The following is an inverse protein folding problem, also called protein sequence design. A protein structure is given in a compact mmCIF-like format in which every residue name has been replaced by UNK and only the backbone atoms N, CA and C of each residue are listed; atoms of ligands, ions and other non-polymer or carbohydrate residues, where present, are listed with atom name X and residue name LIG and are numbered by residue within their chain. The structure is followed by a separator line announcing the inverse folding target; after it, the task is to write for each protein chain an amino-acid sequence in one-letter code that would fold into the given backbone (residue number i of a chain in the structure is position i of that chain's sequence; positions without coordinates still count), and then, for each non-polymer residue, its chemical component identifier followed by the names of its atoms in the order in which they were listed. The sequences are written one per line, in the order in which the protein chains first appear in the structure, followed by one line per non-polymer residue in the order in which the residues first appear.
data_IF_387405085351
#
_entry.id   IF_387405085351
#
_cell.length_a   1.000
_cell.length_b   1.000
_cell.length_c   1.000
_cell.angle_alpha   90.00
_cell.angle_beta   90.00
_cell.angle_gamma   90.00
#
_symmetry.space_group_name_H-M   'P 1'
#
loop_
_entity.id
_entity.type
_entity.pdbx_description
1 polymer ?
#
# COMPACT_ATOMS: atom_id res chain seq x y z
N UNK A 1 -20.39 -16.40 11.93
CA UNK A 1 -20.17 -14.43 10.97
C UNK A 1 -19.47 -15.04 9.78
N UNK A 2 -18.60 -15.62 9.35
CA UNK A 2 -17.85 -15.77 8.12
C UNK A 2 -18.30 -16.59 7.17
N UNK A 3 -19.38 -17.27 7.28
CA UNK A 3 -20.50 -17.51 6.26
C UNK A 3 -20.78 -16.63 5.44
N UNK A 4 -21.61 -15.19 6.17
CA UNK A 4 -22.29 -14.40 5.98
C UNK A 4 -21.61 -13.06 5.20
N UNK A 5 -19.75 -13.03 5.30
CA UNK A 5 -19.32 -11.86 4.22
C UNK A 5 -19.01 -12.79 3.43
N UNK A 6 -19.55 -12.18 2.31
CA UNK A 6 -18.72 -12.64 0.57
C UNK A 6 -17.43 -11.54 0.28
N UNK A 7 -17.63 -10.62 0.46
CA UNK A 7 -16.47 -9.42 0.23
C UNK A 7 -16.12 -8.29 1.64
N UNK A 8 -15.01 -7.88 1.31
CA UNK A 8 -14.41 -6.99 2.26
C UNK A 8 -13.70 -6.02 1.64
N UNK A 9 -14.16 -4.77 1.22
CA UNK A 9 -13.59 -3.74 0.67
C UNK A 9 -13.19 -2.45 1.97
N UNK A 10 -11.83 -2.27 2.30
CA UNK A 10 -11.29 -1.22 2.93
C UNK A 10 -10.84 -0.11 1.92
N UNK A 11 -10.90 0.94 2.44
CA UNK A 11 -10.12 2.45 2.11
C UNK A 11 -9.03 2.64 3.44
N UNK A 12 -8.16 3.09 3.09
CA UNK A 12 -7.12 3.42 3.74
C UNK A 12 -6.88 2.78 5.27
N UNK A 13 -7.45 1.65 5.18
CA UNK A 13 -7.82 1.29 6.77
C UNK A 13 -6.23 0.57 7.26
N UNK A 14 -5.85 0.89 8.65
CA UNK A 14 -4.72 0.51 8.46
C UNK A 14 -4.32 -0.94 9.22
N UNK A 15 -4.67 -1.63 8.42
CA UNK A 15 -4.28 -3.26 8.80
C UNK A 15 -3.39 -3.70 9.29
N UNK A 16 -1.79 -3.15 8.91
CA UNK A 16 -0.64 -3.43 10.01
C UNK A 16 -0.24 -2.24 11.08
N UNK A 17 -1.23 -1.73 11.28
CA UNK A 17 -1.57 -0.45 12.69
C UNK A 17 -0.61 1.27 12.01
N UNK A 18 -0.60 2.05 12.77
CA UNK A 18 -0.17 3.37 12.39
C UNK A 18 0.83 3.39 12.75
N UNK A 19 2.31 3.87 12.61
CA UNK A 19 3.29 4.40 13.15
C UNK A 19 4.08 6.06 12.44
N UNK A 20 4.19 6.95 13.32
CA UNK A 20 4.60 7.89 13.23
C UNK A 20 6.23 8.17 13.93
N UNK A 21 6.69 8.51 12.51
CA UNK A 21 8.44 8.66 12.87
C UNK A 21 9.03 7.23 12.71
N UNK A 22 8.19 6.43 12.17
CA UNK A 22 8.87 4.89 11.50
C UNK A 22 8.99 4.10 13.22
N UNK A 23 8.21 4.66 14.16
CA UNK A 23 7.87 3.91 15.64
C UNK A 23 6.67 3.84 15.84
N UNK A 24 6.55 2.61 16.09
CA UNK A 24 4.40 2.41 16.66
C UNK A 24 4.54 4.00 17.91
N UNK A 25 2.96 4.14 17.75
CA UNK A 25 2.73 5.29 18.39
C UNK A 25 2.88 5.05 19.53
N UNK A 26 3.52 5.87 20.27
CA UNK A 26 3.99 6.15 21.61
C UNK A 26 2.72 6.05 22.48
N UNK A 27 2.42 5.33 23.42
CA UNK A 27 1.44 5.07 24.11
C UNK A 27 1.10 6.37 24.87
N UNK A 28 2.17 7.34 25.05
CA UNK A 28 1.66 9.03 25.27
C UNK A 28 1.73 9.89 24.74
N UNK A 29 1.56 9.58 23.27
CA UNK A 29 1.11 10.29 22.30
C UNK A 29 -0.40 9.93 21.63
N UNK A 30 -0.89 8.77 22.91
CA UNK A 30 -2.54 8.60 22.85
C UNK A 30 -3.68 9.48 22.75
N UNK A 31 -3.81 10.10 21.61
CA UNK A 31 -5.05 10.93 21.99
C UNK A 31 -5.98 10.27 21.46
N UNK A 32 -6.84 9.54 22.81
CA UNK A 32 -8.06 8.57 23.30
C UNK A 32 -8.12 7.05 21.90
N UNK A 33 -7.83 7.42 20.69
CA UNK A 33 -8.01 5.72 20.20
C UNK A 33 -6.97 5.39 19.37
N UNK A 34 -5.81 6.74 18.92
CA UNK A 34 -4.93 6.35 17.99
C UNK A 34 -4.01 4.69 18.59
N UNK A 35 -3.38 4.29 19.64
CA UNK A 35 -3.52 3.89 20.47
C UNK A 35 -3.82 2.33 20.38
N UNK A 36 -5.17 2.42 20.07
CA UNK A 36 -5.35 0.94 19.62
C UNK A 36 -5.14 0.38 18.16
N UNK A 37 -4.46 1.40 17.30
CA UNK A 37 -4.15 0.76 16.23
C UNK A 37 -2.53 0.93 16.38
N UNK A 38 -1.93 0.55 17.67
CA UNK A 38 -0.79 0.25 17.75
C UNK A 38 -0.50 -1.17 17.23
N UNK A 39 0.69 -1.72 16.66
CA UNK A 39 0.84 -2.91 15.94
C UNK A 39 0.80 -4.46 17.51
N UNK A 40 1.35 -3.76 18.36
CA UNK A 40 1.18 -4.73 19.43
C UNK A 40 -0.19 -4.74 19.81
N UNK A 41 -1.07 -3.69 20.02
CA UNK A 41 -2.41 -3.74 20.85
C UNK A 41 -3.26 -4.33 20.03
N UNK A 42 -3.41 -4.49 18.58
CA UNK A 42 -3.79 -5.21 17.42
C UNK A 42 -3.44 -6.64 17.39
N UNK A 43 -2.87 -6.99 17.49
CA UNK A 43 -1.95 -8.56 17.44
C UNK A 43 -2.91 -9.23 18.69
N UNK A 44 -2.35 -8.60 20.02
CA UNK A 44 -3.42 -8.66 20.83
C UNK A 44 -4.70 -9.05 20.67
N UNK A 45 -5.36 -8.42 20.20
CA UNK A 45 -6.78 -7.65 20.15
C UNK A 45 -7.21 -9.02 19.08
N UNK A 46 -6.43 -9.44 18.02
CA UNK A 46 -6.35 -10.17 16.89
C UNK A 46 -6.25 -11.81 17.54
N UNK A 47 -5.12 -11.81 18.48
CA UNK A 47 -4.96 -13.28 19.17
C UNK A 47 -3.44 -13.70 18.20
N UNK A 48 -3.07 -12.97 17.26
CA UNK A 48 -2.27 -13.18 16.21
C UNK A 48 -0.62 -12.56 16.46
N UNK A 49 0.42 -13.18 16.11
CA UNK A 49 1.68 -13.00 15.94
C UNK A 49 2.00 -11.35 15.57
N UNK A 50 2.51 -10.10 16.15
CA UNK A 50 2.84 -9.42 15.49
C UNK A 50 2.97 -9.36 14.13
N UNK A 51 3.86 -10.32 13.50
CA UNK A 51 4.37 -10.42 11.91
C UNK A 51 2.93 -10.84 11.35
N UNK A 52 2.01 -11.33 11.95
CA UNK A 52 0.82 -11.44 10.96
C UNK A 52 -0.71 -10.62 11.57
N UNK A 53 -0.17 -9.49 11.94
CA UNK A 53 -1.58 -8.67 12.11
C UNK A 53 -2.23 -8.30 10.63
N UNK A 54 -1.47 -8.11 9.69
CA UNK A 54 -2.09 -7.76 8.47
C UNK A 54 -2.28 -9.01 7.31
N UNK A 55 -2.44 -10.22 8.13
CA UNK A 55 -3.03 -11.61 7.29
C UNK A 55 -3.78 -11.99 7.57
N UNK A 56 -4.62 -12.82 6.36
CA UNK A 56 -5.60 -13.64 6.34
C UNK A 56 -5.35 -14.77 6.63
N UNK A 57 -3.80 -15.05 6.77
CA UNK A 57 -3.52 -16.86 6.57
C UNK A 57 -3.85 -17.33 8.19
N UNK A 58 -4.67 -18.69 7.93
CA UNK A 58 -5.23 -19.48 8.49
C UNK A 58 -7.02 -18.55 9.23
N UNK A 59 -7.14 -17.55 8.80
CA UNK A 59 -8.79 -17.33 8.83
C UNK A 59 -9.53 -17.71 8.34
N UNK A 60 -9.44 -18.45 7.04
CA UNK A 60 -10.11 -19.28 6.52
C UNK A 60 -11.09 -17.93 5.20
N UNK A 61 -10.72 -17.41 5.66
CA UNK A 61 -11.19 -16.06 4.20
C UNK A 61 -10.34 -15.77 3.00
N UNK A 62 -10.99 -16.24 2.20
CA UNK A 62 -9.74 -15.69 0.44
C UNK A 62 -9.73 -14.85 0.98
N UNK A 63 -8.51 -14.88 0.03
CA UNK A 63 -7.51 -13.41 0.00
C UNK A 63 -8.02 -12.40 -1.20
N UNK A 64 -8.20 -12.99 -2.37
CA UNK A 64 -8.92 -12.92 -3.52
C UNK A 64 -10.50 -12.02 -3.52
N UNK A 65 -10.84 -11.66 -1.95
CA UNK A 65 -12.19 -11.28 -1.14
C UNK A 65 -12.44 -10.36 -0.80
N UNK A 66 -10.81 -9.96 -0.14
CA UNK A 66 -10.49 -8.57 0.16
C UNK A 66 -9.48 -7.40 -0.42
N UNK A 67 -10.00 -6.43 -0.44
CA UNK A 67 -9.75 -5.72 -1.53
C UNK A 67 -8.76 -4.15 -0.61
N UNK A 68 -7.88 -4.12 -0.93
CA UNK A 68 -7.75 -3.13 -0.44
C UNK A 68 -7.32 -1.36 -1.27
N UNK A 69 -7.70 -0.64 -0.84
CA UNK A 69 -7.84 0.85 -1.52
C UNK A 69 -7.19 1.42 -0.53
N UNK A 70 -5.55 1.93 -1.19
CA UNK A 70 -4.65 2.52 -0.96
C UNK A 70 -4.85 4.40 -0.75
N UNK A 71 -4.58 5.26 -0.26
CA UNK A 71 -3.80 6.60 -1.18
C UNK A 71 -2.86 6.64 -0.68
N UNK A 72 -2.31 7.64 -1.25
CA UNK A 72 -0.94 8.06 -1.86
C UNK A 72 -0.59 9.60 -1.83
N UNK A 73 -1.49 10.04 -1.26
CA UNK A 73 -1.86 11.90 -0.88
C UNK A 73 -1.46 12.51 0.24
N UNK A 74 -0.19 12.16 1.21
CA UNK A 74 -0.26 12.97 2.59
C UNK A 74 0.09 14.57 2.90
N UNK A 75 0.15 14.79 1.86
CA UNK A 75 0.08 16.14 1.76
C UNK A 75 -1.64 16.97 1.45
N UNK A 76 -2.49 16.38 1.43
CA UNK A 76 -3.66 17.07 1.40
C UNK A 76 -4.85 16.71 2.66
N UNK A 77 -4.08 15.95 3.93
CA UNK A 77 -5.02 15.55 4.78
C UNK A 77 -3.77 16.51 6.08
N UNK A 78 -4.96 17.55 6.57
CA UNK A 78 -4.86 18.64 7.13
C UNK A 78 -5.01 18.74 8.45
N UNK A 79 -5.67 17.33 8.86
CA UNK A 79 -5.71 16.80 10.87
C UNK A 79 -4.56 17.12 11.57
N UNK A 80 -4.72 18.17 12.47
CA UNK A 80 -3.91 18.89 13.82
C UNK A 80 -3.08 19.65 12.83
N UNK A 81 -3.52 20.40 12.04
CA UNK A 81 -2.19 21.53 11.46
C UNK A 81 -0.98 21.04 10.76
N UNK A 82 -1.60 19.66 9.91
CA UNK A 82 -0.81 18.76 9.15
C UNK A 82 0.37 18.25 10.19
N UNK A 83 0.55 18.45 11.85
CA UNK A 83 1.39 17.60 12.21
C UNK A 83 1.28 16.16 12.05
N UNK A 84 0.19 15.09 11.43
CA UNK A 84 0.11 13.76 11.34
C UNK A 84 0.76 13.78 9.99
N UNK A 85 0.75 14.74 9.05
CA UNK A 85 1.46 14.14 7.70
C UNK A 85 2.77 14.15 7.57
N UNK A 86 3.18 15.39 8.27
CA UNK A 86 4.48 15.42 8.66
C UNK A 86 5.23 14.19 9.44
N UNK A 87 4.31 14.05 10.81
CA UNK A 87 5.27 12.58 11.16
C UNK A 87 5.29 11.13 10.39
N UNK A 88 4.18 10.97 9.64
CA UNK A 88 3.91 10.01 8.65
C UNK A 88 4.77 9.74 8.19
N UNK A 89 5.09 10.59 6.89
CA UNK A 89 6.28 11.08 5.94
C UNK A 89 5.31 11.02 4.34
N UNK A 90 5.90 11.03 3.42
CA UNK A 90 4.86 11.05 2.25
C UNK A 90 5.29 9.40 1.57
N UNK A 91 5.37 8.79 1.79
CA UNK A 91 4.55 7.37 1.54
C UNK A 91 3.50 6.63 2.86
N UNK A 92 2.41 7.42 2.53
CA UNK A 92 1.52 7.45 3.23
C UNK A 92 0.35 8.29 2.45
N UNK A 93 -1.05 8.42 3.12
CA UNK A 93 -2.09 8.59 2.71
C UNK A 93 -2.35 10.05 3.90
N UNK A 94 -1.22 10.61 4.65
CA UNK A 94 -1.33 11.95 5.22
C UNK A 94 -1.18 11.41 6.90
N UNK A 95 -1.99 9.50 7.20
CA UNK A 95 -2.00 9.03 8.63
C UNK A 95 -1.60 8.07 8.33
N UNK A 96 -2.14 7.23 7.39
CA UNK A 96 -1.67 5.56 7.32
C UNK A 96 -0.27 5.35 6.48
N UNK A 97 0.77 4.74 6.41
CA UNK A 97 1.66 4.46 5.43
C UNK A 97 1.71 3.53 4.60
N UNK A 98 1.55 3.61 3.53
CA UNK A 98 1.39 2.55 2.05
C UNK A 98 1.24 1.27 2.45
N UNK A 99 2.52 0.47 3.16
CA UNK A 99 3.13 -0.43 3.72
C UNK A 99 2.16 -1.10 4.80
N UNK A 100 1.32 -0.33 5.61
CA UNK A 100 0.56 -0.33 6.47
C UNK A 100 -0.94 -0.50 6.23
N UNK A 101 -1.27 -0.14 5.20
CA UNK A 101 -2.97 0.02 4.67
C UNK A 101 -3.10 -1.34 3.30
N UNK A 102 -2.08 -2.04 3.67
CA UNK A 102 -3.15 -3.57 2.96
C UNK A 102 -2.81 -4.61 3.60
N UNK A 103 -3.74 -6.23 3.63
CA UNK A 103 -3.08 -7.27 4.03
C UNK A 103 -2.76 -8.15 3.08
N UNK A 104 -1.84 -9.03 3.60
CA UNK A 104 -0.55 -9.27 2.42
C UNK A 104 -1.23 -10.20 1.58
N UNK A 105 -0.96 -10.36 0.09
CA UNK A 105 -1.39 -11.34 -0.58
C UNK A 105 -2.91 -10.74 -1.24
N UNK A 106 -3.66 -9.84 -0.14
CA UNK A 106 -4.64 -9.02 -0.81
C UNK A 106 -4.88 -8.52 -2.23
N UNK A 107 -5.60 -8.17 -2.65
CA UNK A 107 -5.90 -7.11 -4.16
C UNK A 107 -6.25 -6.02 -3.45
N UNK A 108 -5.05 -5.10 -4.26
CA UNK A 108 -5.03 -4.10 -3.76
C UNK A 108 -4.66 -2.81 -5.29
N UNK A 109 -5.40 -1.10 -4.99
CA UNK A 109 -4.61 -0.47 -5.69
C UNK A 109 -4.92 1.18 -5.08
N UNK A 110 -3.62 1.72 -5.84
CA UNK A 110 -3.43 2.78 -4.89
C UNK A 110 -3.99 4.16 -5.80
N UNK A 111 -4.50 4.90 -4.91
CA UNK A 111 -5.32 6.54 -5.57
C UNK A 111 -4.63 7.51 -5.14
N UNK A 112 -4.50 8.76 -5.92
CA UNK A 112 -3.18 9.79 -5.11
C UNK A 112 -4.63 10.53 -4.36
N UNK A 113 -5.33 10.16 -3.60
CA UNK A 113 -6.21 10.51 -2.14
C UNK A 113 -5.53 11.00 -1.15
N UNK A 114 -6.25 11.37 -0.35
CA UNK A 114 -5.69 11.62 1.46
C UNK A 114 -6.72 10.99 2.16
N UNK A 115 -6.55 10.34 3.45
CA UNK A 115 -6.87 9.40 4.16
C UNK A 115 -8.79 9.88 4.37
N UNK A 116 -8.89 11.17 4.92
CA UNK A 116 -10.31 11.85 4.78
C UNK A 116 -10.23 13.39 4.15
N UNK A 117 -11.34 13.56 4.32
CA UNK A 117 -11.72 15.09 4.29
C UNK A 117 -12.08 15.62 2.43
N UNK A 118 -12.02 17.15 2.38
CA UNK A 118 -12.37 17.22 1.13
C UNK A 118 -11.60 16.73 0.40
N UNK A 119 -10.71 16.13 -0.36
CA UNK A 119 -9.54 15.39 -1.32
C UNK A 119 -9.73 14.17 -0.54
N UNK A 120 -10.20 13.33 0.39
CA UNK A 120 -10.15 12.19 1.04
C UNK A 120 -10.65 11.11 -0.22
N UNK A 121 -10.07 9.37 0.07
CA UNK A 121 -10.40 8.50 -0.85
C UNK A 121 -12.02 8.03 -0.55
N UNK A 122 -12.62 8.18 0.21
CA UNK A 122 -13.97 7.68 0.71
C UNK A 122 -14.88 8.83 -0.19
N UNK A 123 -14.28 10.30 -0.37
CA UNK A 123 -15.32 11.18 -1.29
C UNK A 123 -14.82 10.70 -2.89
N UNK A 124 -14.20 9.76 -2.85
CA UNK A 124 -13.32 10.29 -4.26
C UNK A 124 -14.21 9.20 -5.98
N UNK A 125 -14.01 10.04 -6.66
CA UNK A 125 -14.68 8.94 -8.10
C UNK A 125 -13.78 7.99 -7.73
N UNK A 126 -12.52 7.48 -8.04
CA UNK A 126 -11.72 6.64 -7.85
C UNK A 126 -11.70 5.61 -6.94
N UNK A 127 -12.36 5.88 -5.50
CA UNK A 127 -12.85 5.15 -4.68
C UNK A 127 -14.41 4.40 -4.62
N UNK A 128 -15.19 5.23 -5.32
CA UNK A 128 -16.51 5.17 -5.79
C UNK A 128 -16.39 3.76 -6.82
N UNK A 129 -15.85 3.94 -7.77
CA UNK A 129 -15.44 2.72 -9.23
C UNK A 129 -14.16 1.68 -8.76
N UNK A 130 -13.34 1.55 -7.78
CA UNK A 130 -13.02 0.65 -7.28
C UNK A 130 -13.77 0.00 -6.15
N UNK A 131 -14.79 0.29 -5.70
CA UNK A 131 -15.86 0.01 -5.08
C UNK A 131 -16.64 -1.13 -5.53
N UNK A 132 -17.44 -0.55 -6.45
CA UNK A 132 -18.35 -0.52 -7.43
C UNK A 132 -17.89 -2.06 -8.50
N UNK A 133 -16.86 -2.17 -9.12
CA UNK A 133 -16.08 -3.07 -9.73
C UNK A 133 -15.74 -3.93 -8.92
N UNK A 134 -15.15 -3.76 -7.81
CA UNK A 134 -14.60 -5.15 -6.83
C UNK A 134 -16.46 -6.01 -6.66
N UNK A 135 -17.37 -5.16 -6.29
CA UNK A 135 -18.35 -5.85 -5.99
C UNK A 135 -19.03 -6.14 -7.01
N UNK A 136 -19.35 -5.96 -7.90
CA UNK A 136 -20.21 -6.38 -9.72
C UNK A 136 -19.30 -6.55 -10.52
N UNK A 137 -17.73 -6.65 -10.27
CA UNK A 137 -16.94 -6.65 -11.44
C UNK A 137 -17.15 -8.55 -11.80
N UNK A 138 -16.92 -8.79 -12.66
CA UNK A 138 -16.84 -10.53 -13.27
C UNK A 138 -15.41 -10.91 -13.60
N UNK A 139 -14.19 -9.81 -13.88
CA UNK A 139 -13.10 -10.07 -14.36
C UNK A 139 -11.89 -9.55 -13.43
N UNK A 140 -10.71 -9.76 -12.73
CA UNK A 140 -9.51 -9.58 -11.90
C UNK A 140 -8.76 -8.99 -12.34
N UNK A 141 -7.85 -8.02 -12.65
CA UNK A 141 -6.54 -8.19 -12.97
C UNK A 141 -5.36 -7.61 -12.25
N UNK A 142 -4.57 -8.44 -11.96
CA UNK A 142 -3.46 -7.70 -11.49
C UNK A 142 -2.02 -8.28 -11.79
N UNK A 143 -1.59 -6.98 -12.02
CA UNK A 143 -0.36 -6.44 -12.90
C UNK A 143 1.26 -6.81 -11.05
N UNK A 144 1.83 -8.00 -11.94
CA UNK A 144 3.40 -7.79 -11.01
C UNK A 144 4.74 -7.60 -11.84
N UNK A 145 5.46 -7.12 -11.27
CA UNK A 145 6.53 -6.49 -11.99
C UNK A 145 7.89 -7.74 -11.60
N UNK A 146 7.90 -8.23 -12.55
CA UNK A 146 9.38 -8.98 -12.86
C UNK A 146 10.70 -8.60 -13.08
N UNK A 147 11.67 -8.64 -12.17
CA UNK A 147 12.50 -7.85 -12.01
C UNK A 147 13.94 -8.79 -12.64
N UNK A 148 14.20 -8.72 -13.87
CA UNK A 148 14.83 -9.43 -14.53
C UNK A 148 17.05 -9.33 -13.41
N UNK A 149 17.08 -8.04 -13.85
CA UNK A 149 18.28 -7.64 -13.85
C UNK A 149 18.16 -5.94 -13.04
N UNK A 150 19.05 -5.42 -12.52
CA UNK A 150 19.52 -3.92 -12.32
C UNK A 150 20.67 -3.90 -11.96
N UNK A 151 21.17 -3.32 -13.63
CA UNK A 151 22.56 -2.32 -13.78
C UNK A 151 22.73 -1.82 -12.84
N UNK A 152 23.95 -1.70 -12.04
CA UNK A 152 24.49 -0.56 -11.48
C UNK A 152 25.36 0.69 -11.85
N UNK A 153 25.22 1.73 -12.02
CA UNK A 153 26.46 2.63 -12.29
C UNK A 153 27.73 2.10 -11.74
N UNK A 154 29.40 2.11 -12.51
CA UNK A 154 30.24 1.78 -12.03
C UNK A 154 30.82 2.05 -10.56
N UNK A 155 30.15 3.40 -10.29
CA UNK A 155 30.23 4.18 -8.73
C UNK A 155 30.05 3.20 -7.69
N UNK A 156 28.17 2.81 -7.91
CA UNK A 156 28.00 2.33 -6.95
C UNK A 156 28.44 0.23 -6.51
N UNK A 157 28.71 -0.25 -8.07
CA UNK A 157 29.07 -1.31 -8.05
C UNK A 157 30.81 -1.16 -7.58
N UNK A 158 31.79 -0.13 -7.59
CA UNK A 158 32.70 -0.04 -6.87
C UNK A 158 32.86 0.05 -5.28
N UNK A 159 31.76 0.74 -5.11
CA UNK A 159 31.72 1.11 -3.28
C UNK A 159 30.61 -0.33 -3.07
N UNK A 160 29.74 -1.07 -3.46
CA UNK A 160 29.39 -2.29 -3.18
C UNK A 160 30.56 -3.19 -2.91
N UNK A 161 31.88 -3.22 -3.65
CA UNK A 161 32.80 -4.13 -3.72
C UNK A 161 33.88 -3.95 -2.63
N UNK A 162 33.59 -2.53 -2.29
CA UNK A 162 34.03 -1.83 -0.93
C UNK A 162 33.58 -2.14 0.30
N UNK A 163 32.22 -2.92 0.47
CA UNK A 163 31.25 -3.11 1.62
C UNK A 163 30.80 -1.68 1.98
N UNK A 164 30.46 -0.59 1.18
CA UNK A 164 30.05 0.38 1.66
C UNK A 164 28.66 0.34 1.55
N UNK A 165 27.83 0.65 2.18
CA UNK A 165 26.51 1.26 2.35
C UNK A 165 25.84 1.59 1.12
N UNK A 166 25.03 0.70 0.72
CA UNK A 166 24.34 1.49 -0.62
C UNK A 166 22.96 2.16 0.13
N UNK A 167 22.57 2.95 -0.48
CA UNK A 167 21.39 3.94 0.18
C UNK A 167 20.80 4.48 -1.39
N UNK A 168 20.43 3.56 -1.59
CA UNK A 168 19.29 3.72 -2.93
C UNK A 168 18.22 3.28 -3.18
N UNK A 169 16.89 3.63 -3.68
CA UNK A 169 15.61 3.39 -3.60
C UNK A 169 15.04 3.33 -4.97
N UNK A 170 14.63 2.42 -5.41
CA UNK A 170 13.71 2.35 -6.39
C UNK A 170 12.53 2.48 -6.47
N UNK A 171 11.68 3.23 -7.34
CA UNK A 171 10.29 4.21 -7.46
C UNK A 171 9.51 3.15 -8.81
N UNK A 172 8.39 2.58 -8.47
CA UNK A 172 7.90 1.74 -9.87
C UNK A 172 6.50 2.61 -9.95
N UNK A 173 6.32 2.92 -10.88
CA UNK A 173 5.09 3.89 -11.36
C UNK A 173 4.49 2.90 -12.32
N UNK A 174 2.51 2.98 -11.63
CA UNK A 174 1.70 2.16 -13.18
C UNK A 174 0.57 3.02 -12.40
N UNK A 175 -0.16 3.26 -13.94
CA UNK A 175 -1.53 3.98 -13.99
C UNK A 175 -2.06 3.13 -14.66
N UNK A 176 -3.47 2.46 -14.40
CA UNK A 176 -4.84 2.48 -14.81
C UNK A 176 -5.68 3.20 -14.81
N UNK A 177 -6.13 3.66 -16.30
CA UNK A 177 -7.18 4.26 -16.18
C UNK A 177 -8.44 3.25 -17.39
N UNK A 178 -9.78 3.49 -17.35
CA UNK A 178 -10.50 2.68 -18.42
C UNK A 178 -10.66 3.26 -19.56
N UNK A 179 -10.73 2.68 -20.57
CA UNK A 179 -10.79 3.45 -21.95
C UNK A 179 -12.25 4.12 -21.86
N UNK A 180 -12.03 5.40 -22.07
CA UNK A 180 -12.76 6.54 -22.32
C UNK A 180 -12.97 7.18 -20.89
N UNK A 181 -12.43 6.67 -20.13
CA UNK A 181 -13.21 7.64 -18.19
C UNK A 181 -11.41 8.31 -18.42
N UNK A 182 -11.97 9.76 -18.46
CA UNK A 182 -11.11 10.95 -18.31
C UNK A 182 -10.50 11.47 -16.83
N UNK A 183 -11.86 11.11 -16.46
CA UNK A 183 -11.91 12.00 -14.78
C UNK A 183 -11.28 11.08 -13.82
N UNK A 184 -10.68 9.91 -13.60
CA UNK A 184 -10.63 8.89 -12.85
C UNK A 184 -9.83 7.77 -13.40
N UNK A 185 -8.90 7.24 -12.29
CA UNK A 185 -7.61 6.42 -12.82
C UNK A 185 -8.18 5.20 -11.31
N UNK A 186 -8.42 3.82 -11.72
CA UNK A 186 -8.58 2.74 -11.05
C UNK A 186 -7.25 2.43 -9.97
N UNK A 187 -6.11 2.97 -10.87
CA UNK A 187 -4.74 3.19 -9.96
C UNK A 187 -4.34 4.19 -10.81
N UNK A 188 -3.01 5.17 -9.52
CA UNK A 188 -2.92 6.07 -10.48
C UNK A 188 -1.06 6.29 -9.73
N UNK A 189 -0.87 6.92 -10.14
CA UNK A 189 1.02 6.91 -9.67
C UNK A 189 0.44 8.11 -8.55
N UNK A 190 1.58 8.28 -7.86
CA UNK A 190 1.84 9.39 -6.82
C UNK A 190 2.59 10.36 -7.60
N UNK A 191 2.78 11.36 -6.32
CA UNK A 191 3.61 12.72 -7.25
C UNK A 191 4.80 12.60 -7.72
N UNK A 192 5.50 13.39 -8.17
CA UNK A 192 6.34 13.47 -9.04
C UNK A 192 7.93 13.47 -8.27
N UNK A 193 7.89 12.84 -6.99
CA UNK A 193 9.13 12.56 -6.39
C UNK A 193 9.17 11.36 -5.19
N UNK A 194 7.23 10.38 -5.33
CA UNK A 194 7.47 9.22 -4.72
C UNK A 194 6.54 8.21 -5.69
N UNK A 195 6.37 6.97 -5.85
CA UNK A 195 5.87 5.90 -6.17
C UNK A 195 5.02 5.15 -5.21
N UNK A 196 3.61 4.83 -5.44
CA UNK A 196 3.13 4.09 -4.66
C UNK A 196 3.87 2.56 -4.17
N UNK A 197 4.50 2.03 -4.98
CA UNK A 197 5.55 1.20 -4.96
C UNK A 197 6.76 1.52 -5.08
N UNK A 198 7.66 1.24 -4.09
CA UNK A 198 9.36 1.55 -3.54
C UNK A 198 9.51 0.06 -3.08
N UNK A 199 11.23 0.12 -3.41
CA UNK A 199 11.95 -0.71 -3.20
C UNK A 199 13.37 -0.18 -2.40
N UNK A 200 13.63 -0.73 -1.62
CA UNK A 200 15.07 0.01 -1.07
C UNK A 200 16.01 -1.04 -1.37
N UNK A 201 16.95 -0.98 -1.53
CA UNK A 201 18.83 -2.02 -1.97
C UNK A 201 18.84 -3.31 -1.32
N UNK A 202 18.15 -2.76 0.02
CA UNK A 202 18.62 -3.99 0.93
C UNK A 202 17.26 -5.42 0.68
N UNK A 203 15.84 -4.69 0.37
CA UNK A 203 15.24 -5.65 -0.29
C UNK A 203 15.39 -5.86 -1.40
N UNK A 204 16.10 -5.46 -2.39
CA UNK A 204 16.12 -5.96 -3.79
C UNK A 204 17.27 -7.09 -3.54
N UNK A 205 18.29 -6.58 -3.05
CA UNK A 205 19.56 -7.43 -3.25
C UNK A 205 19.92 -8.27 -1.99
N UNK A 206 20.72 -9.35 -2.06
CA UNK A 206 21.31 -10.16 -0.83
C UNK A 206 22.66 -9.53 -0.81
N UNK A 207 23.19 -9.64 0.40
CA UNK A 207 24.75 -9.67 0.94
C UNK A 207 25.68 -9.30 -0.36
N UNK A 208 25.71 -10.34 -1.24
CA UNK A 208 26.52 -10.55 -2.67
C UNK A 208 26.24 -9.86 -3.45
N UNK A 209 24.60 -9.40 -3.32
CA UNK A 209 24.38 -8.39 -4.39
C UNK A 209 23.64 -8.65 -6.21
N UNK A 210 23.00 -10.22 -5.25
CA UNK A 210 22.16 -10.81 -6.42
C UNK A 210 20.59 -10.46 -6.22
N UNK A 211 19.92 -10.45 -6.84
CA UNK A 211 18.57 -10.06 -6.62
C UNK A 211 17.94 -10.82 -5.83
N UNK A 212 17.22 -10.78 -4.72
CA UNK A 212 16.66 -11.42 -3.92
C UNK A 212 15.72 -11.91 -4.30
N UNK A 213 14.84 -12.94 -4.22
CA UNK A 213 13.19 -13.29 -4.99
C UNK A 213 12.58 -13.20 -4.58
N UNK A 214 12.23 -12.32 -2.89
CA UNK A 214 11.36 -11.69 -2.27
C UNK A 214 11.15 -10.45 -2.79
N UNK A 215 12.31 -9.65 -3.27
CA UNK A 215 12.11 -8.14 -4.21
C UNK A 215 11.74 -8.47 -5.44
N UNK A 216 11.45 -9.18 -6.34
CA UNK A 216 11.57 -9.65 -7.79
C UNK A 216 10.39 -8.87 -8.18
N UNK A 217 9.73 -9.76 -7.53
CA UNK A 217 8.23 -9.14 -7.81
C UNK A 217 6.98 -8.62 -7.16
N UNK A 218 7.30 -6.91 -7.45
CA UNK A 218 6.36 -6.74 -6.33
C UNK A 218 4.84 -6.81 -7.01
N UNK A 219 3.67 -6.38 -7.02
CA UNK A 219 2.79 -6.09 -7.12
C UNK A 219 2.56 -4.88 -7.45
N UNK A 220 2.12 -4.34 -8.35
CA UNK A 220 2.21 -2.96 -8.89
C UNK A 220 0.35 -2.64 -8.67
N UNK A 221 -0.43 -3.39 -9.11
CA UNK A 221 -1.60 -2.98 -8.69
C UNK A 221 -2.57 -4.27 -8.79
N UNK A 222 -4.18 -4.11 -8.46
CA UNK A 222 -5.33 -5.24 -8.69
C UNK A 222 -5.85 -4.23 -8.61
N UNK A 223 -7.26 -4.78 -10.17
CA UNK A 223 -8.17 -3.94 -10.86
C UNK A 223 -9.14 -4.92 -10.69
N UNK A 224 -10.52 -4.48 -10.78
CA UNK A 224 -11.65 -5.50 -10.89
C UNK A 224 -12.45 -4.29 -11.95
N UNK A 225 -12.92 -5.82 -13.09
CA UNK A 225 -13.75 -5.11 -14.44
C UNK A 225 -14.44 -5.70 -15.00
N UNK A 226 -15.59 -5.36 -15.39
CA UNK A 226 -16.78 -5.63 -15.86
C UNK A 226 -16.89 -5.84 -17.75
N UNK A 227 -16.72 -7.80 -17.87
CA UNK A 227 -16.17 -8.33 -19.10
C UNK A 227 -17.27 -7.71 -20.16
N UNK A 228 -18.44 -7.47 -19.83
CA UNK A 228 -20.11 -7.23 -20.67
C UNK A 228 -19.74 -5.44 -21.20
N UNK A 229 -18.37 -4.56 -20.46
CA UNK A 229 -18.19 -3.14 -21.15
C UNK A 229 -17.12 -3.43 -21.82
N UNK A 230 -16.16 -4.59 -21.87
CA UNK A 230 -15.34 -4.91 -22.88
C UNK A 230 -15.37 -5.22 -24.16
N UNK A 231 -15.06 -3.71 -25.08
CA UNK A 231 -15.49 -3.99 -26.66
C UNK A 231 -13.48 -4.13 -27.36
#
# INVERSE_FOLDING_TARGET
FRGMVDNVFTYVTPHNGIELGGINVPNFLSMNDMNNFNRTNMAKYLGVPKAKVNSLEGSGFPEERFFCLIGTNSRDYTVANGLSSFAVGPMSDGLVRIENAYVDRSPRAFVNRSHSGHFGIVNSEEGYQNLVRFLFGDMSATARMEIKALPFPPEIEQARKRGKRIASSYYIEATVAPRGAYTYDLTSRTQAHASAVRRDYAELFDKDGNLGAAGRSPVLFSVFLDSSKIE
#
